data_IF_205810706159
#
_entry.id   IF_205810706159
#
_cell.length_a   1.000
_cell.length_b   1.000
_cell.length_c   1.000
_cell.angle_alpha   90.00
_cell.angle_beta   90.00
_cell.angle_gamma   90.00
#
_symmetry.space_group_name_H-M   'P 1'
#
loop_
_entity.id
_entity.type
_entity.pdbx_description
1 polymer ?
#
# COMPACT_ATOMS: atom_id res chain seq x y z
N UNK A 1 24.94 9.38 7.53
CA UNK A 1 24.47 8.66 6.39
C UNK A 1 23.94 7.24 6.85
N UNK A 2 23.10 6.87 7.62
CA UNK A 2 22.57 5.51 8.24
C UNK A 2 21.61 4.82 6.97
N UNK A 3 22.79 3.85 6.52
CA UNK A 3 22.59 2.48 5.76
C UNK A 3 21.22 1.99 6.00
N UNK A 4 19.82 1.93 6.35
CA UNK A 4 18.75 1.03 6.31
C UNK A 4 19.14 0.25 5.25
N UNK A 5 19.90 -0.75 5.80
CA UNK A 5 19.80 -2.10 5.23
C UNK A 5 18.59 -2.91 5.44
N UNK A 6 17.71 -3.24 5.19
CA UNK A 6 16.71 -3.66 6.02
C UNK A 6 16.79 -5.44 5.88
N UNK A 7 16.43 -6.28 6.96
CA UNK A 7 17.31 -7.64 6.72
C UNK A 7 16.87 -8.29 5.66
N UNK A 8 17.93 -9.18 5.44
CA UNK A 8 17.73 -9.83 3.56
C UNK A 8 16.36 -10.59 4.05
N UNK A 9 16.04 -11.16 2.74
CA UNK A 9 14.80 -11.52 2.93
C UNK A 9 15.01 -13.08 3.84
N UNK A 10 15.88 -13.87 3.74
CA UNK A 10 16.56 -14.84 4.48
C UNK A 10 16.19 -14.64 6.00
N UNK A 11 17.20 -13.36 6.71
CA UNK A 11 16.82 -12.98 7.90
C UNK A 11 15.21 -12.79 8.13
N UNK A 12 14.67 -11.84 7.58
CA UNK A 12 13.38 -11.48 7.95
C UNK A 12 12.76 -12.81 8.14
N UNK A 13 12.61 -13.93 7.27
CA UNK A 13 12.11 -15.01 7.68
C UNK A 13 12.41 -15.81 9.06
N UNK A 14 13.93 -15.65 9.59
CA UNK A 14 14.12 -16.36 10.14
C UNK A 14 13.57 -15.57 11.64
N UNK A 15 13.80 -14.61 11.90
CA UNK A 15 12.75 -13.67 12.44
C UNK A 15 11.07 -13.64 12.49
N UNK A 16 10.39 -14.13 11.32
CA UNK A 16 9.92 -14.45 11.34
C UNK A 16 9.16 -15.73 12.26
N UNK A 17 9.95 -17.08 11.89
CA UNK A 17 10.46 -18.19 12.56
C UNK A 17 10.57 -18.01 13.86
N UNK A 18 10.95 -17.16 14.72
CA UNK A 18 11.42 -16.80 16.05
C UNK A 18 10.52 -16.79 16.59
N UNK A 19 9.68 -15.36 16.18
CA UNK A 19 8.66 -14.95 16.74
C UNK A 19 7.20 -16.35 16.77
N UNK A 20 7.35 -17.05 15.80
CA UNK A 20 6.03 -17.91 15.96
C UNK A 20 6.16 -19.05 16.97
N UNK A 21 7.49 -18.94 16.90
CA UNK A 21 8.33 -20.10 18.03
C UNK A 21 7.46 -19.39 19.68
N UNK A 22 7.84 -18.03 19.72
CA UNK A 22 7.57 -17.47 20.60
C UNK A 22 5.96 -17.15 21.00
N UNK A 23 5.16 -17.36 20.06
CA UNK A 23 3.50 -16.94 19.85
C UNK A 23 3.43 -18.71 19.93
N UNK A 24 3.76 -19.79 19.93
CA UNK A 24 3.53 -20.88 20.00
C UNK A 24 3.67 -21.53 21.60
N UNK A 25 5.12 -20.81 22.32
CA UNK A 25 5.44 -20.92 23.49
C UNK A 25 4.35 -20.33 24.90
N UNK A 26 4.02 -19.19 24.51
CA UNK A 26 3.00 -18.36 24.89
C UNK A 26 1.34 -19.12 25.05
N UNK A 27 0.89 -19.99 24.07
CA UNK A 27 -0.20 -19.79 23.30
C UNK A 27 -0.26 -21.82 24.40
N UNK A 28 1.17 -22.54 24.63
CA UNK A 28 1.23 -23.37 25.38
C UNK A 28 1.15 -23.15 26.39
N UNK A 29 1.46 -22.25 26.91
CA UNK A 29 1.65 -21.57 28.33
C UNK A 29 0.25 -21.38 28.98
N UNK A 30 -0.69 -20.77 28.37
CA UNK A 30 -1.95 -20.64 28.70
C UNK A 30 -2.94 -21.98 28.24
N UNK A 31 -2.65 -22.96 26.97
CA UNK A 31 -3.12 -23.85 27.90
C UNK A 31 -2.86 -24.97 28.45
N UNK A 32 -1.82 -25.13 29.00
CA UNK A 32 -0.96 -25.50 30.25
C UNK A 32 -1.63 -25.09 31.39
N UNK A 33 -2.02 -23.46 31.70
CA UNK A 33 -2.64 -23.02 32.12
C UNK A 33 -3.86 -23.48 32.48
N UNK A 34 -4.48 -23.34 32.04
CA UNK A 34 -5.66 -23.94 32.06
C UNK A 34 -6.07 -25.62 32.44
N UNK A 35 -4.90 -26.45 32.40
CA UNK A 35 -5.23 -27.65 33.48
C UNK A 35 -4.60 -27.15 34.82
N UNK A 36 -4.21 -26.61 35.05
CA UNK A 36 -3.28 -26.39 36.31
C UNK A 36 -4.37 -25.54 36.73
N UNK A 37 -4.48 -24.20 36.64
CA UNK A 37 -5.53 -23.37 37.66
C UNK A 37 -6.91 -23.28 37.45
N UNK A 38 -7.25 -24.67 37.08
CA UNK A 38 -8.71 -25.19 36.95
C UNK A 38 -8.97 -25.63 38.08
N UNK A 39 -9.92 -25.11 39.04
CA UNK A 39 -9.72 -26.00 40.63
C UNK A 39 -11.42 -26.46 40.29
N UNK A 40 -11.43 -27.78 39.92
CA UNK A 40 -12.69 -28.63 39.78
C UNK A 40 -13.92 -27.86 40.58
N UNK A 41 -14.07 -27.91 41.77
CA UNK A 41 -15.03 -27.37 42.72
C UNK A 41 -15.90 -26.07 42.60
N UNK A 42 -15.43 -24.86 42.19
CA UNK A 42 -15.46 -23.61 41.81
C UNK A 42 -15.47 -22.94 40.47
N UNK A 43 -17.24 -23.65 39.84
CA UNK A 43 -17.70 -22.51 39.04
C UNK A 43 -17.19 -21.22 38.73
N UNK A 44 -17.70 -20.80 39.43
CA UNK A 44 -17.07 -19.32 39.82
C UNK A 44 -15.48 -19.06 39.06
N UNK A 45 -14.39 -18.74 39.35
CA UNK A 45 -13.03 -19.21 39.19
C UNK A 45 -12.84 -19.30 37.87
N UNK A 46 -13.47 -20.88 37.40
CA UNK A 46 -13.39 -21.14 35.73
C UNK A 46 -13.73 -19.98 34.91
N UNK A 47 -14.69 -19.51 35.17
CA UNK A 47 -15.83 -18.67 33.93
C UNK A 47 -14.89 -17.32 34.11
N UNK A 48 -14.21 -16.94 35.15
CA UNK A 48 -12.87 -16.04 35.62
C UNK A 48 -12.26 -16.25 34.45
N UNK A 49 -10.94 -17.39 34.56
CA UNK A 49 -10.38 -17.84 33.43
C UNK A 49 -10.85 -17.95 31.97
N UNK A 50 -12.24 -18.05 32.01
CA UNK A 50 -12.24 -18.01 30.63
C UNK A 50 -12.92 -16.55 29.86
N UNK A 51 -13.02 -15.85 30.95
CA UNK A 51 -13.29 -14.18 30.38
C UNK A 51 -11.68 -13.58 30.13
N UNK A 52 -10.75 -13.90 30.68
CA UNK A 52 -9.29 -13.43 30.66
C UNK A 52 -8.83 -13.82 29.85
N UNK A 53 -9.03 -15.41 29.22
CA UNK A 53 -8.75 -16.43 27.63
C UNK A 53 -8.87 -15.47 26.85
N UNK A 54 -10.65 -15.27 26.81
CA UNK A 54 -11.64 -14.65 25.71
C UNK A 54 -11.13 -13.38 25.49
N UNK A 55 -10.43 -12.47 26.06
CA UNK A 55 -9.77 -10.98 26.01
C UNK A 55 -8.31 -11.33 25.80
N UNK A 56 -7.53 -11.79 26.05
CA UNK A 56 -6.26 -12.13 25.01
C UNK A 56 -6.37 -12.88 24.02
N UNK A 57 -7.42 -13.80 23.35
CA UNK A 57 -7.66 -14.40 22.22
C UNK A 57 -7.74 -13.35 21.27
N UNK A 58 -9.06 -12.15 21.55
CA UNK A 58 -9.31 -11.21 20.99
C UNK A 58 -8.15 -10.24 20.16
N UNK A 59 -6.85 -10.30 21.92
CA UNK A 59 -6.26 -8.94 21.22
C UNK A 59 -4.88 -9.54 20.63
N UNK A 60 -4.52 -10.87 20.66
CA UNK A 60 -4.05 -11.73 19.89
C UNK A 60 -4.33 -12.17 18.39
N UNK A 61 -5.96 -11.87 18.42
CA UNK A 61 -6.11 -11.89 16.81
C UNK A 61 -6.17 -10.62 16.10
N UNK A 62 -6.28 -9.26 17.10
CA UNK A 62 -5.53 -8.46 16.14
C UNK A 62 -4.03 -7.95 16.03
N UNK A 63 -3.88 -7.92 16.93
CA UNK A 63 -1.84 -8.56 16.64
C UNK A 63 -1.02 -9.13 16.18
N UNK A 64 -1.50 -10.25 16.07
CA UNK A 64 -0.82 -11.06 15.48
C UNK A 64 -1.57 -11.71 14.50
N UNK A 65 -2.50 -11.26 13.69
CA UNK A 65 -3.07 -11.42 12.62
C UNK A 65 -2.10 -10.88 11.07
N UNK A 66 -1.07 -9.68 10.82
CA UNK A 66 -0.09 -10.19 10.39
C UNK A 66 0.52 -11.41 9.95
N UNK A 67 0.55 -11.54 10.52
CA UNK A 67 1.15 -13.28 10.65
C UNK A 67 0.12 -14.34 10.96
N UNK A 68 -0.12 -14.61 10.00
CA UNK A 68 -1.12 -15.55 10.18
C UNK A 68 -1.03 -17.21 10.81
N UNK A 69 0.32 -17.54 10.35
CA UNK A 69 0.80 -18.71 11.15
C UNK A 69 0.92 -18.40 12.94
N UNK A 70 1.52 -17.47 13.46
CA UNK A 70 1.50 -17.30 14.58
C UNK A 70 0.36 -17.11 15.47
N UNK A 71 -0.53 -16.36 14.84
CA UNK A 71 -1.92 -16.54 15.44
C UNK A 71 -2.82 -17.55 15.99
N UNK A 72 -2.43 -18.60 14.66
CA UNK A 72 -2.65 -20.11 14.97
C UNK A 72 -1.99 -21.03 16.17
N UNK A 73 -0.76 -20.70 15.83
CA UNK A 73 0.46 -21.49 16.61
C UNK A 73 -0.18 -20.65 18.15
N UNK A 74 -0.30 -19.82 18.01
CA UNK A 74 -0.72 -19.02 19.92
C UNK A 74 -2.53 -19.45 19.89
N UNK A 75 -3.56 -19.24 18.86
CA UNK A 75 -4.91 -19.77 19.18
C UNK A 75 -5.28 -21.20 19.62
N UNK A 76 -5.02 -21.75 19.11
CA UNK A 76 -4.98 -23.59 18.85
C UNK A 76 -4.38 -24.12 20.08
N UNK A 77 -3.59 -23.73 20.84
CA UNK A 77 -2.99 -24.66 22.40
C UNK A 77 -3.93 -23.71 23.36
N UNK A 78 -3.85 -22.55 23.03
CA UNK A 78 -4.66 -21.36 24.36
C UNK A 78 -6.47 -21.82 24.43
N UNK A 79 -6.91 -22.31 23.05
CA UNK A 79 -8.07 -22.19 23.33
C UNK A 79 -8.42 -23.93 23.69
N UNK A 80 -8.17 -25.05 22.77
CA UNK A 80 -8.46 -25.94 22.41
C UNK A 80 -8.28 -26.50 24.04
N UNK A 81 -7.18 -26.93 24.71
CA UNK A 81 -7.52 -27.60 25.93
C UNK A 81 -8.54 -27.25 27.18
N UNK A 82 -8.95 -25.70 27.01
CA UNK A 82 -9.74 -25.53 27.45
C UNK A 82 -11.30 -25.44 27.62
N UNK A 83 -11.65 -25.80 25.91
CA UNK A 83 -12.91 -26.34 25.33
C UNK A 83 -12.88 -27.83 25.62
N UNK A 84 -11.86 -28.78 25.47
CA UNK A 84 -11.73 -30.10 25.55
C UNK A 84 -12.26 -30.14 27.42
N UNK A 85 -11.77 -29.62 28.76
CA UNK A 85 -11.90 -29.54 29.94
C UNK A 85 -13.54 -29.06 30.53
N UNK A 86 -13.79 -28.45 29.56
CA UNK A 86 -15.77 -27.75 29.65
C UNK A 86 -16.42 -28.91 29.25
N UNK A 87 -16.08 -29.58 27.93
CA UNK A 87 -16.79 -30.74 27.47
C UNK A 87 -16.81 -32.23 28.17
N UNK A 88 -15.81 -32.12 29.01
CA UNK A 88 -15.98 -33.57 29.96
C UNK A 88 -15.88 -33.32 31.29
N UNK A 89 -16.34 -32.56 31.81
CA UNK A 89 -17.17 -32.37 32.92
C UNK A 89 -18.16 -32.26 33.08
N UNK A 90 -19.11 -32.14 32.21
CA UNK A 90 -20.75 -33.25 31.88
C UNK A 90 -21.57 -32.42 32.92
N UNK A 91 -21.34 -31.65 33.23
CA UNK A 91 -22.44 -30.45 33.73
C UNK A 91 -23.08 -29.49 32.98
N UNK A 92 -24.42 -29.21 33.31
CA UNK A 92 -25.44 -28.64 32.45
C UNK A 92 -24.57 -27.07 32.17
N UNK A 93 -24.13 -26.50 32.86
CA UNK A 93 -23.59 -25.29 32.70
C UNK A 93 -22.27 -24.80 32.25
N UNK A 94 -21.73 -26.26 32.53
CA UNK A 94 -20.25 -25.81 31.55
C UNK A 94 -20.07 -26.61 30.22
N UNK A 95 -21.42 -27.08 29.31
CA UNK A 95 -21.99 -27.58 28.33
C UNK A 95 -22.11 -26.60 27.74
N UNK A 96 -22.82 -25.15 28.33
CA UNK A 96 -23.06 -24.17 27.88
C UNK A 96 -21.88 -23.26 27.42
N UNK A 97 -21.06 -23.31 28.17
CA UNK A 97 -19.26 -22.87 28.41
C UNK A 97 -18.82 -23.61 27.16
N UNK A 98 -18.40 -24.82 26.81
CA UNK A 98 -18.13 -25.35 26.07
C UNK A 98 -18.55 -24.64 24.61
N UNK A 99 -19.77 -24.90 24.16
CA UNK A 99 -20.55 -24.32 23.34
C UNK A 99 -20.23 -23.15 23.08
N UNK A 100 -20.20 -22.02 23.79
CA UNK A 100 -19.92 -20.43 23.59
C UNK A 100 -17.93 -20.54 23.31
N UNK A 101 -17.01 -21.58 23.67
CA UNK A 101 -15.89 -21.10 23.50
C UNK A 101 -15.76 -21.72 22.16
N UNK A 102 -15.87 -23.14 21.77
CA UNK A 102 -16.14 -23.55 20.43
C UNK A 102 -16.75 -22.39 19.08
N UNK A 103 -17.60 -21.69 19.39
CA UNK A 103 -18.36 -20.62 18.73
C UNK A 103 -17.48 -19.13 18.38
N UNK A 104 -16.28 -19.09 19.63
CA UNK A 104 -15.44 -18.22 20.06
C UNK A 104 -14.63 -18.72 18.97
N UNK A 105 -13.91 -19.60 19.46
CA UNK A 105 -12.67 -20.40 18.76
C UNK A 105 -13.24 -20.27 17.17
N UNK A 106 -14.21 -20.65 16.97
CA UNK A 106 -14.60 -20.47 15.25
C UNK A 106 -14.30 -19.07 15.02
N UNK A 107 -14.61 -18.12 15.63
CA UNK A 107 -14.96 -16.82 15.60
C UNK A 107 -13.66 -16.41 15.11
N UNK A 108 -12.71 -16.49 16.20
CA UNK A 108 -11.41 -16.19 15.86
C UNK A 108 -10.19 -16.54 15.05
N UNK A 109 -10.57 -17.80 14.74
CA UNK A 109 -10.07 -18.46 13.41
C UNK A 109 -10.68 -17.81 11.80
N UNK A 110 -12.10 -16.95 11.88
CA UNK A 110 -12.27 -16.95 11.21
C UNK A 110 -11.82 -15.06 10.98
N UNK A 111 -11.64 -14.18 12.00
CA UNK A 111 -11.54 -13.03 12.38
C UNK A 111 -10.38 -12.96 11.89
N UNK A 112 -9.51 -13.97 12.21
CA UNK A 112 -7.73 -13.92 11.90
C UNK A 112 -7.61 -13.95 10.36
N UNK A 113 -8.60 -15.04 9.76
CA UNK A 113 -7.96 -15.08 8.23
C UNK A 113 -8.88 -13.56 7.68
N UNK A 114 -9.51 -12.83 8.17
CA UNK A 114 -10.18 -11.54 7.77
C UNK A 114 -9.35 -10.25 8.03
N UNK A 115 -9.09 -10.54 9.06
CA UNK A 115 -8.09 -9.37 9.18
C UNK A 115 -6.56 -9.45 8.30
N UNK A 116 -6.01 -10.78 8.34
CA UNK A 116 -4.75 -10.76 7.67
C UNK A 116 -5.35 -10.50 5.93
N UNK A 117 -6.40 -11.00 5.40
CA UNK A 117 -6.57 -10.32 4.25
C UNK A 117 -6.74 -9.14 4.39
N UNK A 118 -7.53 -8.46 4.64
CA UNK A 118 -8.09 -7.26 4.58
C UNK A 118 -6.07 -6.24 4.69
N UNK A 119 -5.52 -6.67 5.82
CA UNK A 119 -3.99 -5.68 5.45
C UNK A 119 -3.77 -5.86 4.61
N UNK A 120 -3.53 -7.23 3.95
CA UNK A 120 -3.08 -7.41 3.04
C UNK A 120 -3.28 -6.74 1.36
N UNK A 121 -4.73 -6.71 1.18
CA UNK A 121 -5.11 -5.90 0.51
C UNK A 121 -4.95 -4.28 0.91
N UNK A 122 -4.93 -3.70 1.95
CA UNK A 122 -4.70 -2.39 1.88
C UNK A 122 -3.47 -2.10 1.68
N UNK A 123 -2.39 -2.96 2.07
CA UNK A 123 -0.85 -3.14 1.57
C UNK A 123 -0.49 -2.90 0.04
N UNK A 124 -1.23 -4.14 -0.78
CA UNK A 124 -1.22 -3.96 -2.14
C UNK A 124 -1.67 -2.39 -2.65
N UNK A 125 -2.91 -2.28 -2.32
CA UNK A 125 -3.76 -0.59 -3.27
C UNK A 125 -2.82 0.58 -2.48
N UNK A 126 -2.32 0.26 -2.17
CA UNK A 126 -1.52 1.33 -0.80
C UNK A 126 -0.72 1.20 -2.01
N UNK A 127 0.15 0.35 -2.64
CA UNK A 127 1.18 0.67 -3.21
C UNK A 127 1.32 0.32 -4.75
N UNK A 128 0.47 -0.16 -5.05
CA UNK A 128 -0.36 0.65 -6.30
C UNK A 128 -0.44 1.61 -7.02
N UNK A 129 -1.12 2.46 -5.65
CA UNK A 129 -1.54 4.09 -6.41
C UNK A 129 -0.46 4.28 -6.01
N UNK A 130 0.82 4.61 -5.09
CA UNK A 130 2.01 5.15 -5.31
C UNK A 130 2.73 4.86 -6.39
N UNK A 131 2.69 3.39 -6.82
CA UNK A 131 2.93 3.11 -8.36
C UNK A 131 2.71 4.45 -9.34
N UNK A 132 1.10 4.53 -9.19
CA UNK A 132 0.32 4.65 -10.43
C UNK A 132 0.89 6.71 -10.51
N UNK A 133 0.53 6.91 -9.34
CA UNK A 133 1.13 8.17 -8.74
C UNK A 133 2.46 8.97 -9.49
N UNK A 134 3.14 7.78 -9.50
CA UNK A 134 4.60 8.31 -9.45
C UNK A 134 4.55 8.11 -11.17
N UNK A 135 4.14 7.18 -12.02
CA UNK A 135 4.12 6.98 -13.17
C UNK A 135 3.13 8.44 -14.19
N UNK A 136 2.36 8.62 -13.24
CA UNK A 136 1.18 10.12 -13.70
C UNK A 136 2.47 11.21 -13.52
N UNK A 137 2.97 11.65 -12.77
CA UNK A 137 3.63 12.22 -12.29
C UNK A 137 4.98 12.72 -13.48
N UNK A 138 5.76 11.40 -13.83
CA UNK A 138 6.97 11.23 -15.08
C UNK A 138 6.23 11.29 -16.38
N UNK A 139 5.16 10.74 -16.46
CA UNK A 139 3.96 11.46 -17.88
C UNK A 139 3.85 12.80 -17.89
N UNK A 140 3.23 13.30 -16.88
CA UNK A 140 2.70 14.78 -16.74
C UNK A 140 4.70 15.32 -17.16
N UNK A 141 5.34 15.67 -16.56
CA UNK A 141 6.90 16.10 -16.98
C UNK A 141 7.33 16.26 -17.86
N UNK A 142 7.14 14.70 -18.63
CA UNK A 142 7.57 14.40 -20.29
C UNK A 142 6.67 15.23 -20.95
N UNK A 143 5.24 15.42 -20.49
CA UNK A 143 4.48 16.14 -21.45
C UNK A 143 4.92 17.86 -21.47
N UNK A 144 4.74 18.46 -19.97
CA UNK A 144 5.31 19.47 -20.29
C UNK A 144 7.02 19.58 -20.72
N UNK A 145 7.49 19.19 -20.45
CA UNK A 145 9.02 19.63 -21.28
C UNK A 145 8.66 19.27 -22.93
N UNK A 146 8.07 18.83 -23.24
CA UNK A 146 8.10 18.28 -24.45
C UNK A 146 7.22 19.80 -24.97
N UNK A 147 5.88 20.41 -24.33
CA UNK A 147 5.39 21.49 -24.79
C UNK A 147 6.22 22.37 -24.97
N UNK A 148 7.22 22.62 -23.60
CA UNK A 148 8.19 23.57 -23.48
C UNK A 148 9.53 23.58 -24.48
N UNK A 149 9.92 22.60 -24.71
CA UNK A 149 10.58 22.39 -26.00
C UNK A 149 10.44 22.74 -27.35
N UNK A 150 8.61 22.09 -27.06
CA UNK A 150 8.10 23.32 -28.51
C UNK A 150 7.65 24.65 -28.89
N UNK A 151 7.30 25.06 -28.09
CA UNK A 151 7.62 26.76 -27.36
C UNK A 151 8.74 27.41 -27.83
N UNK A 152 9.93 26.69 -27.14
CA UNK A 152 11.27 27.19 -27.31
C UNK A 152 11.63 27.29 -28.91
N UNK A 153 11.22 26.53 -29.38
CA UNK A 153 11.12 26.03 -30.51
C UNK A 153 11.02 26.85 -31.78
N UNK A 154 9.53 27.26 -31.70
CA UNK A 154 8.64 28.38 -32.19
C UNK A 154 9.17 29.47 -31.94
N UNK A 155 9.31 29.99 -30.78
CA UNK A 155 10.49 31.15 -30.16
C UNK A 155 11.50 31.43 -31.35
N UNK A 156 11.91 30.69 -31.18
CA UNK A 156 13.38 30.82 -31.77
C UNK A 156 13.36 30.83 -33.28
N UNK A 157 12.50 29.91 -34.09
CA UNK A 157 12.26 30.20 -35.35
C UNK A 157 11.43 31.65 -35.65
N UNK A 158 10.79 31.87 -34.98
CA UNK A 158 10.21 33.05 -35.29
C UNK A 158 10.92 34.40 -35.21
N UNK A 159 11.97 34.67 -34.28
CA UNK A 159 13.34 35.22 -34.14
C UNK A 159 13.91 35.49 -35.20
N UNK A 160 14.63 34.21 -35.81
CA UNK A 160 15.58 33.82 -36.98
C UNK A 160 14.80 34.28 -37.74
N UNK A 161 13.77 33.96 -38.58
CA UNK A 161 12.78 34.28 -39.73
C UNK A 161 12.27 36.05 -39.50
N UNK A 162 12.66 36.89 -38.58
CA UNK A 162 12.37 38.27 -38.68
C UNK A 162 13.92 38.44 -39.43
N UNK A 163 14.85 37.98 -39.03
CA UNK A 163 16.43 38.92 -39.46
C UNK A 163 16.24 39.09 -41.12
N UNK A 164 16.20 37.45 -41.99
CA UNK A 164 15.69 37.59 -43.35
C UNK A 164 14.81 38.39 -43.78
N UNK A 165 13.85 38.27 -43.34
CA UNK A 165 12.47 39.01 -43.51
C UNK A 165 12.47 40.69 -43.72
N UNK A 166 13.18 40.92 -42.23
CA UNK A 166 13.55 42.68 -42.21
C UNK A 166 14.42 42.83 -44.00
N UNK A 167 15.45 42.33 -43.84
CA UNK A 167 16.62 42.25 -44.89
C UNK A 167 16.28 42.16 -46.48
N UNK A 168 15.17 41.20 -46.57
CA UNK A 168 14.72 41.10 -47.97
C UNK A 168 13.33 42.40 -47.86
N UNK A 169 12.97 43.15 -46.48
CA UNK A 169 12.02 43.84 -47.06
C UNK A 169 12.55 45.34 -47.46
N UNK A 170 13.98 45.47 -46.43
CA UNK A 170 14.68 46.40 -46.70
C UNK A 170 15.20 46.85 -47.96
N UNK A 171 15.87 45.49 -48.48
CA UNK A 171 16.46 45.34 -50.28
C UNK A 171 15.26 45.68 -50.85
N UNK A 172 13.90 45.31 -50.70
CA UNK A 172 13.00 45.65 -52.19
C UNK A 172 12.78 47.12 -51.73
N UNK A 173 12.80 47.62 -50.53
CA UNK A 173 12.89 49.53 -50.39
C UNK A 173 13.95 49.90 -51.35
N UNK A 174 15.00 49.37 -50.89
CA UNK A 174 16.06 50.39 -52.21
C UNK A 174 15.77 50.28 -52.94
N UNK A 175 15.32 49.26 -54.00
CA UNK A 175 15.16 48.69 -55.27
C UNK A 175 14.22 49.68 -55.85
N UNK A 176 12.95 49.68 -55.29
CA UNK A 176 11.97 50.33 -55.72
C UNK A 176 12.36 52.58 -55.51
N UNK A 177 13.71 52.77 -54.60
CA UNK A 177 13.86 53.86 -54.90
C UNK A 177 14.61 53.66 -56.42
N UNK A 178 15.09 53.11 -57.05
CA UNK A 178 15.97 53.00 -58.42
C UNK A 178 15.00 53.36 -59.65
N UNK A 179 15.71 53.30 -60.95
CA UNK A 179 14.73 53.50 -61.94
C UNK A 179 14.31 51.95 -62.85
N UNK A 180 13.23 51.92 -62.17
CA UNK A 180 12.06 50.79 -62.77
C UNK A 180 11.62 50.61 -63.75
N UNK A 181 11.48 49.58 -64.44
CA UNK A 181 10.30 49.43 -65.21
C UNK A 181 8.81 49.34 -64.61
N UNK A 182 7.60 49.76 -65.36
CA UNK A 182 6.15 48.99 -65.00
C UNK A 182 6.28 47.55 -64.22
N UNK A 183 6.52 46.71 -64.95
CA UNK A 183 6.32 45.49 -64.45
C UNK A 183 7.19 45.03 -63.37
N UNK A 184 8.24 45.67 -63.09
CA UNK A 184 9.08 45.38 -61.88
C UNK A 184 8.39 46.03 -60.92
N UNK A 185 8.15 47.71 -61.07
CA UNK A 185 7.66 48.18 -60.14
C UNK A 185 5.99 47.32 -59.64
N UNK A 186 5.38 46.96 -60.28
CA UNK A 186 4.28 46.03 -59.84
C UNK A 186 4.54 44.85 -58.92
N UNK A 187 5.94 43.82 -59.34
CA UNK A 187 6.10 42.86 -58.62
C UNK A 187 6.53 43.15 -57.94
N UNK A 188 7.39 43.94 -57.52
CA UNK A 188 8.22 44.68 -56.01
C UNK A 188 7.13 45.05 -55.28
N UNK A 189 6.12 45.68 -55.85
CA UNK A 189 4.78 46.15 -54.63
C UNK A 189 3.83 45.51 -54.29
N UNK A 190 4.44 44.21 -54.95
CA UNK A 190 2.77 42.92 -54.73
C UNK A 190 4.24 42.29 -53.67
N UNK A 191 5.02 41.84 -53.56
CA UNK A 191 6.30 41.78 -52.61
C UNK A 191 5.73 42.25 -51.14
N UNK A 192 5.82 43.62 -51.19
CA UNK A 192 5.69 44.68 -50.35
C UNK A 192 4.07 44.59 -49.32
N UNK A 193 3.83 44.07 -50.40
CA UNK A 193 1.83 44.29 -50.15
C UNK A 193 1.40 42.66 -48.85
N UNK A 194 2.71 41.67 -49.38
CA UNK A 194 2.06 40.39 -49.10
C UNK A 194 2.90 40.32 -47.65
N UNK A 195 4.03 40.61 -47.29
CA UNK A 195 4.43 40.74 -46.31
C UNK A 195 3.83 41.79 -44.55
#
# INVERSE_FOLDING_TARGET
MYKRIGPGPAEARAWGNLFALGAALAGLSWGAGSFLMFPPDNFEHQIIVVLVLLGMCSGATTSLSVMRRAAYLFLVPAMLPVTVVFLVQGHDLSTIVALMLILSFGFFLISTRNIHRNTQQNIRLRLAAEQKERSLALAKEQVEAASQAKSDFLANISHEFRTPMNIILGMNHMVLQTRLDDRQKDALGKVQRAA
#
